data_IF_742060594214
#
_entry.id   IF_742060594214
#
_cell.length_a   1.000
_cell.length_b   1.000
_cell.length_c   1.000
_cell.angle_alpha   90.00
_cell.angle_beta   90.00
_cell.angle_gamma   90.00
#
_symmetry.space_group_name_H-M   'P 1'
#
loop_
_entity.id
_entity.type
_entity.pdbx_description
1 polymer ?
#
# COMPACT_ATOMS: atom_id res chain seq x y z
N UNK A 1 2.77 8.68 2.89
CA UNK A 1 2.19 8.54 1.63
C UNK A 1 2.05 7.29 1.46
N UNK A 2 2.69 6.02 1.62
CA UNK A 2 1.83 4.87 1.53
C UNK A 2 0.45 4.71 2.20
N UNK A 3 1.14 4.94 2.81
CA UNK A 3 -0.86 4.34 4.25
C UNK A 3 -1.83 5.22 3.90
N UNK A 4 -1.14 6.87 3.58
CA UNK A 4 -2.07 7.35 2.71
C UNK A 4 -2.81 7.13 1.54
N UNK A 5 -2.60 6.79 0.50
CA UNK A 5 -2.46 6.49 -0.69
C UNK A 5 -3.45 5.00 -0.80
N UNK A 6 -2.91 3.98 0.15
CA UNK A 6 -4.11 2.76 0.22
C UNK A 6 -5.70 3.42 1.42
N UNK A 7 -4.97 4.41 2.38
CA UNK A 7 -6.54 4.35 2.41
C UNK A 7 -7.40 5.56 1.77
N UNK A 8 -6.92 6.47 0.49
CA UNK A 8 -7.48 7.04 -0.30
C UNK A 8 -8.16 5.82 -1.12
N UNK A 9 -7.96 4.66 -1.45
CA UNK A 9 -8.47 3.64 -2.21
C UNK A 9 -9.18 3.14 -1.51
N UNK A 10 -9.41 3.60 -0.13
CA UNK A 10 -10.67 2.20 0.65
C UNK A 10 -9.69 0.97 0.93
N UNK A 11 -8.65 0.95 1.03
CA UNK A 11 -8.03 -0.36 1.10
C UNK A 11 -7.51 0.07 2.81
N UNK A 12 -7.60 -1.02 4.01
CA UNK A 12 -7.43 -1.25 5.21
C UNK A 12 -5.94 -1.87 4.94
N UNK A 13 -4.87 -1.71 5.71
CA UNK A 13 -3.56 -2.28 5.80
C UNK A 13 -2.65 -2.19 7.43
N UNK A 14 -2.39 -3.63 7.45
CA UNK A 14 -1.62 -3.71 8.94
C UNK A 14 -0.41 -3.36 8.77
N UNK A 15 0.51 -2.92 8.68
CA UNK A 15 1.55 -2.38 8.74
C UNK A 15 2.71 -2.99 9.66
N UNK A 16 3.69 -3.77 9.17
CA UNK A 16 4.23 -4.24 10.10
C UNK A 16 5.81 -3.41 9.70
N UNK A 17 6.89 -2.93 10.93
CA UNK A 17 8.26 -2.28 10.01
C UNK A 17 8.90 -3.31 10.65
N UNK A 18 9.22 -3.75 9.55
CA UNK A 18 10.85 -4.90 9.91
C UNK A 18 12.00 -3.90 9.93
N UNK A 19 12.98 -4.77 9.86
CA UNK A 19 14.66 -4.18 9.90
C UNK A 19 15.18 -3.49 8.70
N UNK A 20 14.69 -4.12 7.58
CA UNK A 20 15.15 -3.51 5.93
C UNK A 20 14.01 -2.99 5.47
N UNK A 21 12.78 -3.43 5.58
CA UNK A 21 11.31 -2.73 5.13
C UNK A 21 10.42 -3.46 5.77
N UNK A 22 9.50 -2.28 5.45
CA UNK A 22 7.95 -2.45 5.83
C UNK A 22 7.03 -3.39 4.97
N UNK A 23 6.34 -4.36 6.12
CA UNK A 23 5.40 -5.32 5.10
C UNK A 23 3.85 -4.84 5.11
N UNK A 24 3.28 -4.58 4.13
CA UNK A 24 1.73 -4.37 4.44
C UNK A 24 0.96 -5.71 4.26
N UNK A 25 -0.08 -5.96 4.75
CA UNK A 25 -0.66 -6.80 4.93
C UNK A 25 -2.51 -6.18 4.46
N UNK A 26 -2.67 -6.23 3.82
CA UNK A 26 -4.47 -6.34 3.10
C UNK A 26 -5.43 -7.25 3.08
N UNK A 27 -6.34 -7.27 3.01
CA UNK A 27 -7.35 -8.03 2.40
C UNK A 27 -6.89 -9.31 1.32
N UNK A 28 -7.11 -9.75 0.71
CA UNK A 28 -6.60 -10.96 -0.28
C UNK A 28 -7.34 -10.34 -1.35
N UNK A 29 -8.31 -10.28 -1.21
CA UNK A 29 -9.04 -9.64 -2.18
C UNK A 29 -8.95 -8.64 -2.74
N UNK A 30 -8.04 -7.67 -1.91
CA UNK A 30 -7.59 -6.31 -2.21
C UNK A 30 -5.78 -6.45 -2.57
N UNK A 31 -5.70 -7.14 -2.93
CA UNK A 31 -4.20 -7.38 -2.93
C UNK A 31 -4.00 -6.88 -4.56
N UNK A 32 -4.90 -7.13 -5.63
CA UNK A 32 -4.56 -6.50 -6.89
C UNK A 32 -4.68 -4.70 -6.95
N UNK A 33 -5.63 -4.29 -5.96
CA UNK A 33 -5.96 -3.04 -5.83
C UNK A 33 -5.31 -2.22 -5.26
N UNK A 34 -4.39 -2.77 -4.22
CA UNK A 34 -3.63 -2.37 -3.25
C UNK A 34 -1.99 -2.15 -3.95
N UNK A 35 -1.98 -3.12 -4.78
CA UNK A 35 -0.99 -2.86 -5.95
C UNK A 35 -0.84 -2.24 -6.67
N UNK A 36 -1.68 -1.62 -7.89
CA UNK A 36 -2.17 -0.99 -8.35
C UNK A 36 -2.40 0.87 -8.01
N UNK A 37 -2.64 0.89 -6.48
CA UNK A 37 -2.46 2.44 -5.98
C UNK A 37 -1.04 2.31 -5.46
N UNK A 38 -0.31 1.47 -5.07
CA UNK A 38 1.25 1.74 -4.77
C UNK A 38 1.88 2.13 -6.19
N UNK A 39 1.80 1.48 -7.02
CA UNK A 39 2.43 1.84 -8.49
C UNK A 39 2.31 3.20 -9.14
N UNK A 40 1.19 3.59 -9.32
CA UNK A 40 0.62 5.32 -9.40
C UNK A 40 1.00 5.78 -8.16
N UNK A 41 1.26 5.61 -7.25
CA UNK A 41 2.03 6.48 -5.88
C UNK A 41 3.23 6.83 -6.25
N UNK A 42 4.06 5.79 -6.86
CA UNK A 42 5.20 5.32 -7.33
C UNK A 42 5.65 6.20 -8.50
N UNK A 43 4.65 6.00 -9.34
CA UNK A 43 5.01 7.34 -11.01
C UNK A 43 4.49 8.51 -10.76
N UNK A 44 3.70 9.07 -9.58
CA UNK A 44 3.51 9.97 -9.01
C UNK A 44 4.81 11.05 -8.41
N UNK A 45 5.92 9.99 -7.63
CA UNK A 45 6.98 10.76 -7.39
C UNK A 45 8.08 10.86 -7.69
N UNK A 46 7.98 10.67 -8.81
CA UNK A 46 8.71 10.91 -10.38
C UNK A 46 8.63 12.35 -10.45
#
# INVERSE_FOLDING_TARGET
AVASALAQAGISCNVIAGFYHDHLFVAHADGPRALAALQQLSEQAE
#
